data_IF_334980009633
#
_entry.id   IF_334980009633
#
_cell.length_a   1.000
_cell.length_b   1.000
_cell.length_c   1.000
_cell.angle_alpha   90.00
_cell.angle_beta   90.00
_cell.angle_gamma   90.00
#
_symmetry.space_group_name_H-M   'P 1'
#
loop_
_entity.id
_entity.type
_entity.pdbx_description
1 polymer ?
#
# COMPACT_ATOMS: atom_id res chain seq x y z
N UNK A 1 41.55 2.15 19.35
CA UNK A 1 42.39 2.42 17.93
C UNK A 1 41.10 2.27 17.06
N UNK A 2 40.57 2.71 15.91
CA UNK A 2 41.26 4.19 15.18
C UNK A 2 41.81 3.54 13.90
N UNK A 3 40.88 3.86 13.06
CA UNK A 3 40.85 3.53 11.74
C UNK A 3 39.33 3.82 10.87
N UNK A 4 39.27 4.97 10.66
CA UNK A 4 39.38 5.86 9.89
C UNK A 4 38.46 5.11 8.25
N UNK A 5 37.25 5.67 8.11
CA UNK A 5 36.50 5.84 6.93
C UNK A 5 36.85 7.04 5.99
N UNK A 6 37.08 6.84 4.96
CA UNK A 6 38.03 7.67 3.90
C UNK A 6 36.62 8.43 3.51
N UNK A 7 36.42 9.45 3.65
CA UNK A 7 35.35 10.65 2.94
C UNK A 7 35.73 10.60 1.44
N UNK A 8 34.45 10.67 0.35
CA UNK A 8 34.88 11.44 -0.74
C UNK A 8 33.87 12.32 -0.87
N UNK A 9 34.70 13.37 -1.54
CA UNK A 9 33.67 14.58 -1.46
C UNK A 9 32.70 14.85 -2.87
N UNK A 10 31.86 16.10 -3.13
CA UNK A 10 31.22 15.78 -4.11
C UNK A 10 31.80 16.50 -4.73
N UNK A 11 31.34 16.57 -6.68
CA UNK A 11 31.99 16.87 -7.46
C UNK A 11 31.07 17.80 -7.95
N UNK A 12 30.96 19.23 -8.29
CA UNK A 12 29.60 19.91 -8.41
C UNK A 12 29.82 20.73 -10.16
N UNK A 13 28.36 21.29 -10.21
CA UNK A 13 27.89 22.40 -11.14
C UNK A 13 28.26 21.51 -12.69
N UNK A 14 26.44 21.65 -13.34
CA UNK A 14 26.83 22.28 -14.52
C UNK A 14 25.47 23.37 -14.78
N UNK A 15 25.70 24.20 -15.85
CA UNK A 15 24.34 25.13 -15.66
C UNK A 15 24.34 25.46 -17.23
N UNK A 16 22.55 25.81 -17.27
CA UNK A 16 21.88 26.57 -18.12
C UNK A 16 22.44 26.08 -19.69
N UNK A 17 21.81 26.58 -21.04
CA UNK A 17 20.97 27.39 -21.36
C UNK A 17 19.87 26.27 -22.36
N UNK A 18 18.81 27.28 -22.75
CA UNK A 18 17.47 26.66 -23.65
C UNK A 18 17.51 27.15 -25.18
N UNK A 19 17.54 26.06 -25.71
CA UNK A 19 17.33 26.95 -27.43
C UNK A 19 16.33 26.67 -27.63
N UNK A 20 15.65 28.05 -28.56
CA UNK A 20 14.32 28.34 -28.80
C UNK A 20 14.21 27.98 -30.56
N UNK A 21 12.97 27.39 -30.97
CA UNK A 21 12.61 27.15 -32.47
C UNK A 21 11.17 27.95 -32.24
N UNK A 22 11.12 28.51 -33.68
CA UNK A 22 9.96 29.15 -33.86
C UNK A 22 8.67 28.83 -34.73
N UNK A 23 7.54 28.82 -34.80
CA UNK A 23 6.08 29.13 -35.81
C UNK A 23 6.04 28.05 -36.83
N UNK A 24 5.22 27.90 -36.61
CA UNK A 24 4.03 27.36 -38.09
C UNK A 24 2.95 27.63 -37.79
N UNK A 25 2.04 28.52 -38.45
CA UNK A 25 1.20 29.31 -38.47
C UNK A 25 0.09 28.47 -39.55
N UNK A 26 -1.40 27.24 -39.30
CA UNK A 26 -1.80 27.62 -40.29
C UNK A 26 -3.48 27.50 -39.31
N UNK A 27 -4.38 28.48 -39.94
CA UNK A 27 -5.83 28.60 -40.49
C UNK A 27 -6.88 28.37 -39.61
N UNK A 28 -7.36 29.06 -39.44
CA UNK A 28 -8.95 28.98 -38.39
C UNK A 28 -10.13 28.36 -39.86
N UNK A 29 -11.35 27.73 -39.41
CA UNK A 29 -12.45 27.41 -39.92
C UNK A 29 -13.75 27.40 -38.78
N UNK A 30 -14.45 28.13 -39.71
CA UNK A 30 -15.70 28.57 -38.66
C UNK A 30 -16.98 27.99 -39.22
N UNK A 31 -17.79 28.12 -38.35
CA UNK A 31 -19.34 27.98 -38.35
C UNK A 31 -19.97 26.47 -39.06
N UNK A 32 -21.08 26.43 -37.77
CA UNK A 32 -22.12 27.15 -37.37
C UNK A 32 -22.99 26.25 -36.21
N UNK A 33 -23.06 27.10 -34.68
CA UNK A 33 -24.08 26.52 -34.07
C UNK A 33 -25.62 26.84 -34.46
N UNK A 34 -26.47 25.61 -34.28
CA UNK A 34 -27.96 26.24 -34.01
C UNK A 34 -28.57 25.78 -32.83
N UNK A 35 -29.05 27.24 -32.64
CA UNK A 35 -29.81 26.92 -30.87
C UNK A 35 -31.53 26.66 -30.98
N UNK A 36 -31.97 25.84 -30.26
CA UNK A 36 -33.21 26.46 -29.89
C UNK A 36 -33.40 26.50 -28.19
N UNK A 37 -34.47 26.76 -27.99
CA UNK A 37 -34.84 27.49 -26.85
C UNK A 37 -36.09 27.34 -26.43
N UNK A 38 -36.64 27.34 -25.14
CA UNK A 38 -38.02 27.20 -24.47
C UNK A 38 -37.64 28.09 -23.07
N UNK A 39 -38.03 29.49 -22.34
CA UNK A 39 -38.57 29.57 -21.37
C UNK A 39 -38.48 29.39 -20.41
N UNK A 40 -38.89 29.39 -19.03
CA UNK A 40 -38.83 30.71 -18.57
C UNK A 40 -38.36 31.69 -17.32
N UNK A 41 -38.44 32.88 -16.72
CA UNK A 41 -37.77 33.85 -15.97
C UNK A 41 -37.91 33.36 -14.65
N UNK A 42 -36.80 33.61 -13.69
CA UNK A 42 -36.20 34.42 -12.64
C UNK A 42 -37.04 34.74 -10.75
N UNK A 43 -36.29 35.57 -10.76
CA UNK A 43 -34.75 35.70 -10.01
C UNK A 43 -34.66 35.33 -8.70
N UNK A 44 -33.45 34.51 -8.15
CA UNK A 44 -33.15 34.78 -6.46
C UNK A 44 -31.61 35.36 -6.55
N UNK A 45 -31.44 36.53 -6.09
CA UNK A 45 -29.82 36.81 -5.66
C UNK A 45 -29.08 36.80 -4.67
N UNK A 46 -28.18 35.57 -4.38
CA UNK A 46 -27.31 35.83 -3.62
C UNK A 46 -26.24 35.50 -4.45
N UNK A 47 -24.97 36.23 -4.13
CA UNK A 47 -23.64 36.42 -3.66
C UNK A 47 -22.85 35.34 -4.21
N UNK A 48 -22.59 34.55 -5.20
CA UNK A 48 -21.23 33.87 -5.57
C UNK A 48 -20.06 34.22 -5.31
N UNK A 49 -19.14 34.34 -4.47
CA UNK A 49 -17.86 34.59 -4.19
C UNK A 49 -17.59 33.46 -5.18
N UNK A 50 -15.89 33.88 -5.95
CA UNK A 50 -15.74 32.66 -7.08
C UNK A 50 -14.86 31.74 -6.19
N UNK A 51 -15.39 30.99 -5.87
CA UNK A 51 -14.56 29.62 -5.50
C UNK A 51 -13.30 29.09 -6.64
N UNK A 52 -12.45 29.38 -6.45
CA UNK A 52 -11.18 28.44 -7.12
C UNK A 52 -11.51 26.95 -7.28
N UNK A 53 -11.66 26.56 -8.39
CA UNK A 53 -12.01 25.20 -8.92
C UNK A 53 -10.05 24.52 -8.73
N UNK A 54 -10.59 23.99 -7.39
CA UNK A 54 -9.23 22.85 -7.57
C UNK A 54 -9.22 21.91 -8.83
N UNK A 55 -8.36 22.08 -9.19
CA UNK A 55 -7.74 21.28 -10.33
C UNK A 55 -8.06 19.87 -9.87
N UNK A 56 -9.10 19.24 -9.83
CA UNK A 56 -9.22 17.65 -9.79
C UNK A 56 -8.27 16.94 -11.11
N UNK A 57 -6.73 16.81 -10.44
CA UNK A 57 -6.64 15.80 -10.92
C UNK A 57 -6.85 14.43 -10.35
N UNK A 58 -7.81 13.55 -11.22
CA UNK A 58 -7.86 12.59 -11.33
C UNK A 58 -6.82 11.63 -11.24
N UNK A 59 -6.38 10.93 -10.34
CA UNK A 59 -5.84 9.62 -10.38
C UNK A 59 -5.65 8.73 -12.02
N UNK A 60 -5.29 8.93 -12.39
CA UNK A 60 -4.68 7.94 -13.22
C UNK A 60 -4.46 6.33 -12.84
N UNK A 61 -5.99 5.89 -13.16
CA UNK A 61 -5.85 4.38 -12.23
C UNK A 61 -4.50 2.99 -13.20
N UNK A 62 -4.15 2.97 -12.24
CA UNK A 62 -2.62 1.84 -12.56
C UNK A 62 -2.48 0.24 -11.72
N UNK A 63 -1.86 -0.44 -12.13
CA UNK A 63 -1.36 -1.29 -11.38
C UNK A 63 -1.60 -1.51 -9.91
N UNK A 64 -1.16 -0.16 -9.83
CA UNK A 64 -0.65 0.12 -8.33
C UNK A 64 -1.49 0.75 -7.97
N UNK A 65 -2.36 1.32 -8.39
CA UNK A 65 -3.49 2.54 -7.78
C UNK A 65 -4.28 1.69 -6.65
N UNK A 66 -4.40 2.30 -5.17
CA UNK A 66 -5.21 1.52 -4.40
C UNK A 66 -6.59 1.11 -4.60
N UNK A 67 -7.23 -0.09 -4.58
CA UNK A 67 -8.54 -0.49 -4.85
C UNK A 67 -9.40 -0.75 -3.47
N UNK A 68 -10.87 -0.74 -4.02
CA UNK A 68 -11.71 -1.02 -2.55
C UNK A 68 -11.96 -2.64 -3.63
N UNK A 69 -12.12 -3.44 -2.04
CA UNK A 69 -12.22 -4.78 -1.97
C UNK A 69 -13.37 -5.50 -1.79
N UNK A 70 -13.68 -6.97 -1.98
CA UNK A 70 -14.86 -7.25 -1.69
C UNK A 70 -14.94 -8.73 -2.08
N UNK A 71 -15.56 -9.55 -1.27
CA UNK A 71 -15.15 -11.09 -0.86
C UNK A 71 -16.78 -11.52 -0.92
N UNK A 72 -16.38 -13.29 -1.26
CA UNK A 72 -17.78 -14.22 -0.82
C UNK A 72 -17.60 -14.49 0.50
N UNK A 73 -18.44 -13.38 0.90
CA UNK A 73 -19.40 -13.74 2.30
C UNK A 73 -19.93 -14.85 2.99
N UNK A 74 -20.51 -15.43 2.09
CA UNK A 74 -21.32 -16.89 2.41
C UNK A 74 -20.03 -17.84 2.59
N UNK A 75 -19.17 -17.92 1.64
CA UNK A 75 -17.80 -18.70 2.00
C UNK A 75 -17.53 -18.52 3.01
N UNK A 76 -16.88 -17.08 3.45
CA UNK A 76 -16.58 -16.62 5.17
C UNK A 76 -17.61 -17.15 6.06
N UNK A 77 -18.55 -16.98 6.15
CA UNK A 77 -19.53 -17.57 7.03
C UNK A 77 -19.17 -18.75 7.15
N UNK A 78 -19.29 -19.72 6.04
CA UNK A 78 -18.89 -21.10 6.27
C UNK A 78 -18.33 -20.91 6.72
N UNK A 79 -16.73 -20.95 5.98
CA UNK A 79 -15.30 -21.13 7.00
C UNK A 79 -15.55 -20.73 8.45
N UNK A 80 -16.01 -19.71 9.05
CA UNK A 80 -16.00 -19.42 10.50
C UNK A 80 -17.15 -20.03 11.17
N UNK A 81 -18.07 -20.70 10.47
CA UNK A 81 -19.33 -21.13 11.45
C UNK A 81 -18.97 -22.18 12.28
N UNK A 82 -19.17 -21.67 13.90
CA UNK A 82 -18.88 -23.10 14.82
C UNK A 82 -19.73 -23.81 14.67
N UNK A 83 -20.70 -24.27 14.12
CA UNK A 83 -21.46 -25.50 14.29
C UNK A 83 -20.87 -26.42 13.06
N UNK A 84 -20.85 -25.93 12.12
CA UNK A 84 -19.52 -26.45 10.86
C UNK A 84 -18.47 -26.78 10.63
N UNK A 85 -17.26 -25.99 11.19
CA UNK A 85 -16.31 -26.13 11.49
C UNK A 85 -15.55 -26.33 13.13
N UNK A 86 -15.61 -27.30 13.60
CA UNK A 86 -15.09 -27.70 15.26
C UNK A 86 -13.47 -27.42 15.26
N UNK A 87 -12.83 -27.40 14.37
CA UNK A 87 -11.42 -27.37 14.27
C UNK A 87 -11.13 -25.86 14.65
N UNK A 88 -11.69 -25.00 14.53
CA UNK A 88 -12.07 -23.28 14.62
C UNK A 88 -10.62 -23.67 16.29
N UNK A 89 -9.33 -22.91 16.40
CA UNK A 89 -9.11 -22.54 18.12
C UNK A 89 -10.07 -21.70 18.48
N UNK A 90 -10.57 -21.56 19.44
CA UNK A 90 -11.96 -20.56 19.96
C UNK A 90 -10.86 -19.93 20.85
N UNK A 91 -9.74 -20.90 21.56
CA UNK A 91 -9.19 -20.30 22.25
C UNK A 91 -8.24 -19.02 21.93
N UNK A 92 -7.92 -19.27 20.72
CA UNK A 92 -6.91 -18.61 20.46
C UNK A 92 -7.22 -17.03 19.94
N UNK A 93 -8.54 -16.92 19.19
CA UNK A 93 -9.66 -16.32 18.75
C UNK A 93 -9.67 -15.55 20.10
N UNK A 94 -10.24 -15.84 21.27
CA UNK A 94 -10.49 -15.40 22.65
C UNK A 94 -9.19 -14.51 23.39
N UNK A 95 -8.53 -14.93 23.28
CA UNK A 95 -7.27 -13.99 23.72
C UNK A 95 -6.58 -13.15 22.66
N UNK A 96 -7.04 -13.71 21.49
CA UNK A 96 -6.75 -11.97 20.27
C UNK A 96 -7.56 -10.90 20.51
N UNK A 97 -8.74 -11.28 20.86
CA UNK A 97 -10.14 -10.55 21.27
C UNK A 97 -9.60 -9.86 22.37
N UNK A 98 -9.35 -10.21 22.92
CA UNK A 98 -9.03 -9.25 24.54
C UNK A 98 -7.71 -8.34 24.00
N UNK A 99 -7.08 -8.90 23.38
CA UNK A 99 -6.13 -8.00 22.99
C UNK A 99 -6.15 -6.95 22.41
N UNK A 100 -7.10 -7.07 21.25
CA UNK A 100 -8.04 -5.80 20.40
C UNK A 100 -8.79 -4.88 21.49
N UNK A 101 -9.27 -5.34 22.39
CA UNK A 101 -10.21 -5.00 23.10
C UNK A 101 -9.63 -3.92 23.87
N UNK A 102 -8.30 -3.77 24.58
CA UNK A 102 -7.56 -3.64 25.20
C UNK A 102 -7.31 -1.70 24.73
N UNK A 103 -7.05 -2.13 23.58
CA UNK A 103 -6.97 -0.80 22.87
C UNK A 103 -5.50 -0.01 23.30
N UNK A 104 -4.86 -0.03 23.26
CA UNK A 104 -3.45 0.55 23.72
C UNK A 104 -3.53 1.79 23.03
N UNK A 105 -3.82 2.09 21.66
CA UNK A 105 -3.80 3.26 20.97
C UNK A 105 -5.14 4.20 21.17
N UNK A 106 -5.86 3.62 22.01
CA UNK A 106 -6.87 4.65 22.08
C UNK A 106 -6.73 5.95 22.58
N UNK A 107 -5.90 6.58 22.74
CA UNK A 107 -5.72 8.43 22.99
C UNK A 107 -4.48 8.68 21.97
N UNK A 108 -3.77 7.47 21.25
CA UNK A 108 -2.43 8.22 20.59
C UNK A 108 -2.33 8.61 19.57
N UNK A 109 -3.69 8.88 18.81
CA UNK A 109 -3.77 9.71 17.60
C UNK A 109 -4.24 11.14 17.82
N UNK A 110 -3.82 11.84 19.11
CA UNK A 110 -4.21 13.16 19.10
C UNK A 110 -2.75 14.35 18.79
N UNK A 111 -3.06 14.91 17.71
CA UNK A 111 -2.89 16.35 16.59
C UNK A 111 -2.26 17.29 17.51
N UNK A 112 -1.36 17.74 17.35
CA UNK A 112 -0.60 18.88 17.93
C UNK A 112 -0.03 20.16 16.71
N UNK A 113 -0.11 21.40 17.37
CA UNK A 113 0.38 22.58 16.58
C UNK A 113 1.40 22.52 15.21
N UNK A 114 2.47 21.23 15.76
CA UNK A 114 3.71 21.06 14.40
C UNK A 114 2.99 20.34 13.37
N UNK A 115 1.86 20.08 13.55
CA UNK A 115 1.22 19.53 12.46
C UNK A 115 1.17 20.42 10.99
N UNK A 116 0.52 21.19 11.78
CA UNK A 116 0.09 22.96 10.47
C UNK A 116 1.22 23.61 10.30
N UNK A 117 2.13 23.48 10.99
CA UNK A 117 3.37 24.10 10.61
C UNK A 117 4.20 23.50 9.64
N UNK A 118 4.58 22.07 9.93
CA UNK A 118 5.26 21.44 9.06
C UNK A 118 4.66 21.83 8.03
N UNK A 119 3.61 21.52 7.09
CA UNK A 119 2.64 21.35 6.14
C UNK A 119 2.64 22.66 5.52
N UNK A 120 2.57 24.06 6.01
CA UNK A 120 3.06 25.13 5.92
C UNK A 120 4.60 25.69 5.41
N UNK A 121 5.58 24.96 5.94
CA UNK A 121 6.79 24.89 5.60
C UNK A 121 7.51 24.06 4.32
N UNK A 122 6.61 23.01 4.09
CA UNK A 122 6.87 21.76 2.81
C UNK A 122 6.25 22.26 1.44
N UNK A 123 7.00 22.98 0.70
CA UNK A 123 6.92 23.53 -0.60
C UNK A 123 7.55 22.61 -1.78
N UNK A 124 7.24 23.23 -3.06
CA UNK A 124 7.83 22.35 -4.28
C UNK A 124 7.63 20.79 -4.23
N UNK A 125 8.42 19.92 -4.98
CA UNK A 125 8.02 18.82 -5.11
C UNK A 125 7.85 17.58 -4.03
N UNK A 126 8.73 17.97 -3.04
CA UNK A 126 8.34 17.22 -1.66
C UNK A 126 6.45 17.00 -1.52
N UNK A 127 6.17 18.75 -1.21
CA UNK A 127 4.52 18.70 -1.07
C UNK A 127 4.05 18.18 -2.08
N UNK A 128 4.54 17.88 -3.46
CA UNK A 128 3.13 17.25 -3.84
C UNK A 128 3.35 15.73 -3.60
N UNK A 129 4.50 14.93 -3.44
CA UNK A 129 5.12 13.74 -3.05
C UNK A 129 4.37 13.32 -2.40
N UNK A 130 3.96 13.95 -0.69
CA UNK A 130 3.37 13.76 0.24
C UNK A 130 2.20 13.73 0.83
N UNK A 131 1.57 15.26 -0.26
CA UNK A 131 0.27 14.63 -0.54
C UNK A 131 -0.16 13.40 -1.51
N UNK A 132 0.58 13.22 -2.34
CA UNK A 132 0.04 11.88 -3.05
C UNK A 132 0.26 10.74 -2.13
N UNK A 133 0.93 10.60 -1.28
CA UNK A 133 1.36 9.34 -0.13
C UNK A 133 0.14 9.50 1.18
N UNK A 134 -0.29 10.70 1.55
CA UNK A 134 -1.54 10.92 1.94
C UNK A 134 -2.53 9.88 1.82
N UNK A 135 -2.93 10.71 0.51
CA UNK A 135 -4.39 10.25 -0.26
C UNK A 135 -4.32 8.88 -0.85
N UNK A 136 -2.75 8.73 -0.92
CA UNK A 136 -3.10 6.95 -1.25
C UNK A 136 -2.83 5.65 0.00
N UNK A 137 -2.31 6.39 0.98
CA UNK A 137 -2.76 5.67 2.17
C UNK A 137 -4.23 5.46 2.91
N UNK A 138 -4.16 7.09 2.57
CA UNK A 138 -5.37 6.93 3.33
C UNK A 138 -6.44 6.19 2.30
N UNK A 139 -6.79 6.05 1.35
CA UNK A 139 -7.75 5.64 0.42
C UNK A 139 -7.45 3.92 0.56
N UNK A 140 -6.34 3.35 1.23
CA UNK A 140 -5.87 1.96 1.41
C UNK A 140 -6.51 1.50 2.95
N UNK A 141 -6.10 2.61 3.65
CA UNK A 141 -6.73 2.43 4.92
C UNK A 141 -8.74 2.05 4.93
N UNK A 142 -9.02 3.27 4.38
CA UNK A 142 -10.22 3.14 4.12
C UNK A 142 -11.14 1.80 3.32
N UNK A 143 -10.52 1.50 2.49
CA UNK A 143 -10.30 0.51 1.83
C UNK A 143 -10.77 -0.91 2.82
N UNK A 144 -9.78 -1.30 3.49
CA UNK A 144 -9.51 -2.46 4.77
C UNK A 144 -10.80 -2.02 5.59
N UNK A 145 -11.27 -0.61 6.35
CA UNK A 145 -12.19 -0.38 7.26
C UNK A 145 -13.77 -1.03 6.61
N UNK A 146 -13.60 -1.03 5.22
CA UNK A 146 -14.69 -1.25 4.25
C UNK A 146 -15.61 -2.57 4.47
N UNK A 147 -14.47 -3.52 4.03
CA UNK A 147 -14.30 -4.72 4.34
C UNK A 147 -14.60 -5.38 5.24
N UNK A 148 -13.44 -5.07 6.54
CA UNK A 148 -13.46 -5.47 8.02
C UNK A 148 -14.94 -5.15 8.78
N UNK A 149 -15.45 -3.85 8.45
CA UNK A 149 -16.73 -3.57 8.97
C UNK A 149 -17.63 -4.95 8.44
N UNK A 150 -18.14 -4.93 7.73
CA UNK A 150 -19.07 -5.58 6.55
C UNK A 150 -18.68 -7.33 6.96
N UNK A 151 -17.62 -7.68 7.11
CA UNK A 151 -17.17 -8.96 7.82
C UNK A 151 -18.02 -9.44 9.33
N UNK A 152 -17.53 -8.18 10.01
CA UNK A 152 -17.96 -8.68 11.61
C UNK A 152 -19.50 -8.11 11.77
N UNK A 153 -20.01 -7.13 10.37
CA UNK A 153 -21.31 -7.74 10.59
C UNK A 153 -21.97 -8.71 10.39
N UNK A 154 -21.04 -9.69 8.93
CA UNK A 154 -21.95 -10.79 8.74
C UNK A 154 -21.88 -11.94 9.45
N UNK A 155 -20.75 -11.76 10.35
CA UNK A 155 -20.26 -12.83 11.35
C UNK A 155 -20.54 -13.24 12.09
N UNK A 156 -21.77 -11.92 12.73
CA UNK A 156 -21.86 -11.65 14.00
C UNK A 156 -22.85 -12.88 14.54
N UNK A 157 -23.74 -13.67 13.51
CA UNK A 157 -24.74 -14.79 14.03
C UNK A 157 -23.87 -16.14 13.87
N UNK A 158 -22.76 -16.38 13.24
CA UNK A 158 -21.95 -17.71 12.81
C UNK A 158 -21.02 -17.77 13.93
N UNK A 159 -20.24 -17.04 14.20
CA UNK A 159 -18.91 -16.38 14.86
C UNK A 159 -19.00 -15.29 15.80
N UNK A 160 -19.63 -14.82 16.83
CA UNK A 160 -19.49 -13.72 17.34
C UNK A 160 -17.93 -13.00 18.12
N UNK A 161 -17.00 -13.96 18.31
CA UNK A 161 -15.59 -14.05 18.86
C UNK A 161 -15.14 -13.34 17.37
N UNK A 162 -14.69 -13.78 16.25
CA UNK A 162 -14.15 -13.44 14.97
C UNK A 162 -15.13 -12.18 14.60
N UNK A 163 -16.44 -12.24 14.63
CA UNK A 163 -17.32 -10.80 13.74
C UNK A 163 -16.60 -9.86 14.87
N UNK A 164 -16.30 -9.56 16.19
CA UNK A 164 -15.92 -8.50 17.12
C UNK A 164 -14.75 -8.17 16.81
N UNK A 165 -13.54 -9.37 16.34
CA UNK A 165 -11.96 -8.67 16.56
C UNK A 165 -12.22 -8.19 14.85
N UNK A 166 -13.29 -8.49 13.77
CA UNK A 166 -13.30 -7.57 13.05
C UNK A 166 -13.73 -6.18 13.07
N UNK A 167 -14.82 -5.71 13.87
CA UNK A 167 -15.36 -4.99 14.07
C UNK A 167 -14.37 -4.01 14.68
N UNK A 168 -13.54 -4.33 15.85
CA UNK A 168 -12.31 -3.67 16.58
C UNK A 168 -11.01 -3.40 15.26
N UNK A 169 -11.02 -3.92 14.57
CA UNK A 169 -9.88 -3.81 13.32
C UNK A 169 -10.41 -2.90 12.75
N UNK A 170 -11.92 -3.12 12.19
CA UNK A 170 -12.52 -1.95 11.50
C UNK A 170 -12.55 -0.67 12.34
N UNK A 171 -12.65 -0.35 13.78
CA UNK A 171 -12.29 0.76 14.54
C UNK A 171 -10.56 1.08 14.03
N UNK A 172 -9.67 0.43 14.30
CA UNK A 172 -8.20 1.30 13.85
C UNK A 172 -8.33 1.62 12.57
N UNK A 173 -8.66 0.61 11.86
CA UNK A 173 -8.36 1.31 10.44
C UNK A 173 -9.46 2.94 9.99
N UNK A 174 -10.65 2.68 10.86
CA UNK A 174 -10.95 3.91 10.30
C UNK A 174 -10.25 5.07 11.21
N UNK A 175 -9.64 5.11 12.39
CA UNK A 175 -8.62 5.45 13.06
C UNK A 175 -7.78 6.48 12.16
N UNK A 176 -7.17 5.29 11.70
CA UNK A 176 -6.13 5.10 10.43
C UNK A 176 -6.49 6.21 9.47
N UNK A 177 -7.26 5.81 8.42
CA UNK A 177 -7.89 6.81 7.69
C UNK A 177 -8.42 8.30 8.10
N UNK A 178 -8.97 8.57 8.93
CA UNK A 178 -9.12 9.85 9.38
C UNK A 178 -8.08 10.29 10.29
N UNK A 179 -6.87 9.81 10.41
CA UNK A 179 -5.79 10.42 11.18
C UNK A 179 -4.78 10.95 9.69
N UNK A 180 -4.95 9.91 8.40
CA UNK A 180 -4.04 10.88 6.96
C UNK A 180 -5.26 11.58 6.76
N UNK A 181 -6.59 11.61 6.58
CA UNK A 181 -7.11 12.67 5.98
C UNK A 181 -7.52 13.89 7.01
N UNK A 182 -7.16 13.30 8.05
CA UNK A 182 -6.55 14.81 8.82
C UNK A 182 -5.43 15.29 8.58
N UNK A 183 -4.68 14.75 7.84
CA UNK A 183 -3.36 15.21 7.61
C UNK A 183 -3.67 16.30 6.54
N UNK A 184 -4.34 15.59 5.36
CA UNK A 184 -4.33 16.28 4.13
C UNK A 184 -5.18 17.54 4.49
N UNK A 185 -5.86 17.70 5.78
CA UNK A 185 -6.23 19.00 5.76
C UNK A 185 -5.47 19.96 5.97
N UNK A 186 -4.27 19.35 6.60
CA UNK A 186 -2.89 21.00 6.72
C UNK A 186 -3.02 21.20 5.67
N UNK A 187 -2.65 20.65 4.71
CA UNK A 187 -2.12 20.92 3.21
C UNK A 187 -3.77 21.38 2.61
N UNK A 188 -4.74 22.05 2.35
CA UNK A 188 -6.10 22.51 2.44
C UNK A 188 -7.06 20.85 1.40
N UNK A 189 -6.73 19.95 1.40
CA UNK A 189 -7.07 19.42 0.75
C UNK A 189 -8.19 18.31 1.90
N UNK A 190 -9.15 17.31 1.23
CA UNK A 190 -9.71 16.92 2.23
C UNK A 190 -10.33 15.34 1.13
N UNK A 191 -10.22 13.90 1.52
CA UNK A 191 -10.86 13.44 1.19
C UNK A 191 -12.74 12.99 1.44
N UNK A 192 -13.32 12.67 0.56
CA UNK A 192 -14.37 12.82 1.26
C UNK A 192 -14.48 11.36 0.48
N UNK A 193 -14.63 10.36 2.30
CA UNK A 193 -14.92 9.23 2.20
C UNK A 193 -16.29 8.33 1.98
N UNK A 194 -17.42 9.46 2.12
CA UNK A 194 -18.34 8.54 2.31
C UNK A 194 -18.68 8.64 0.33
N UNK A 195 -18.37 9.99 -0.57
CA UNK A 195 -18.30 9.61 -1.71
C UNK A 195 -17.55 8.57 -2.81
N UNK A 196 -16.31 8.16 -1.68
CA UNK A 196 -15.37 7.32 -2.33
C UNK A 196 -15.92 5.87 -2.40
N UNK A 197 -16.81 5.89 -1.18
CA UNK A 197 -17.47 4.38 -1.22
C UNK A 197 -18.72 4.17 -2.03
N UNK A 198 -19.57 5.38 -2.75
CA UNK A 198 -20.43 4.94 -3.53
C UNK A 198 -19.77 5.14 -4.98
N UNK A 199 -18.96 5.70 -5.05
CA UNK A 199 -18.24 6.30 -6.73
C UNK A 199 -16.88 5.27 -6.64
N UNK A 200 -16.35 4.72 -5.73
CA UNK A 200 -15.34 3.83 -6.33
C UNK A 200 -15.52 2.29 -6.98
N UNK A 201 -15.45 1.44 -7.70
CA UNK A 201 -15.62 -0.15 -8.14
C UNK A 201 -14.76 -0.97 -7.20
N UNK A 202 -15.35 -1.78 -6.61
CA UNK A 202 -15.21 -2.63 -5.65
C UNK A 202 -14.54 -4.15 -6.28
N UNK A 203 -13.17 -4.52 -5.87
CA UNK A 203 -12.60 -5.54 -6.45
C UNK A 203 -12.70 -6.79 -6.52
N UNK A 204 -13.20 -7.73 -6.46
CA UNK A 204 -13.50 -9.12 -5.30
C UNK A 204 -12.64 -9.91 -5.49
N UNK A 205 -12.48 -10.55 -4.31
CA UNK A 205 -11.36 -11.52 -4.43
C UNK A 205 -11.69 -12.74 -3.19
N UNK A 206 -11.32 -14.01 -3.95
CA UNK A 206 -11.69 -15.32 -2.51
C UNK A 206 -11.07 -14.91 -1.36
N UNK A 207 -12.01 -15.55 -0.37
CA UNK A 207 -11.70 -15.45 1.22
C UNK A 207 -10.11 -16.00 0.93
N UNK A 208 -9.93 -17.30 0.93
CA UNK A 208 -8.47 -17.68 0.57
C UNK A 208 -7.40 -16.67 0.43
N UNK A 209 -7.65 -16.03 -1.11
CA UNK A 209 -6.82 -14.75 -1.06
C UNK A 209 -6.70 -13.78 -0.19
N UNK A 210 -7.65 -13.48 -0.11
CA UNK A 210 -7.27 -12.24 1.33
C UNK A 210 -7.05 -12.81 2.36
N UNK A 211 -6.41 -14.15 2.91
CA UNK A 211 -6.28 -14.45 4.11
C UNK A 211 -4.51 -14.18 3.85
N UNK A 212 -3.73 -14.80 2.43
CA UNK A 212 -2.86 -14.23 2.49
C UNK A 212 -2.37 -12.91 2.14
N UNK A 213 -3.09 -12.33 0.88
CA UNK A 213 -2.94 -10.69 0.63
C UNK A 213 -2.62 -9.83 1.73
N UNK A 214 -3.74 -10.59 2.59
CA UNK A 214 -4.18 -9.62 4.02
C UNK A 214 -3.06 -9.49 4.74
N UNK A 215 -2.45 -11.17 5.91
CA UNK A 215 -1.04 -11.41 6.13
C UNK A 215 -0.20 -10.30 5.85
N UNK A 216 0.04 -10.85 4.76
CA UNK A 216 1.24 -10.10 3.61
C UNK A 216 1.00 -8.90 4.02
N UNK A 217 -0.01 -8.05 3.89
CA UNK A 217 -0.29 -6.44 3.85
C UNK A 217 0.22 -5.66 5.47
N UNK A 218 -0.54 -6.76 6.23
CA UNK A 218 0.08 -6.13 7.73
C UNK A 218 1.59 -6.45 7.85
N UNK A 219 1.97 -7.16 7.69
CA UNK A 219 3.30 -7.56 8.07
C UNK A 219 4.24 -6.61 7.00
N UNK A 220 4.19 -6.57 5.99
CA UNK A 220 4.89 -5.54 5.42
C UNK A 220 4.68 -4.42 5.59
N UNK A 221 3.41 -3.65 6.13
CA UNK A 221 3.00 -2.53 6.20
C UNK A 221 3.70 -2.00 7.65
N UNK A 222 3.48 -2.97 8.67
CA UNK A 222 4.48 -2.80 9.71
C UNK A 222 5.91 -2.83 9.50
N UNK A 223 6.82 -3.57 8.42
CA UNK A 223 8.21 -3.55 8.27
C UNK A 223 8.73 -2.21 7.95
N UNK A 224 7.44 -1.35 6.81
CA UNK A 224 8.12 -0.24 6.32
C UNK A 224 7.93 1.06 7.23
N UNK A 225 6.32 0.93 8.16
CA UNK A 225 6.43 1.93 8.99
C UNK A 225 7.39 1.97 9.95
N UNK A 226 8.07 1.15 10.70
CA UNK A 226 8.98 0.93 11.95
C UNK A 226 10.09 1.16 11.41
N UNK A 227 10.84 0.80 10.08
CA UNK A 227 12.15 0.74 9.89
C UNK A 227 11.90 3.17 9.34
N UNK A 228 10.77 3.20 8.70
CA UNK A 228 10.90 5.09 8.66
C UNK A 228 10.86 5.57 9.53
N UNK A 229 10.40 4.82 10.65
CA UNK A 229 10.36 5.47 12.20
C UNK A 229 11.76 5.71 12.95
N UNK A 230 12.18 4.15 12.69
CA UNK A 230 13.70 4.17 13.57
C UNK A 230 14.59 4.96 12.91
N UNK A 231 14.57 5.26 11.33
CA UNK A 231 15.26 5.80 10.44
C UNK A 231 15.41 7.55 10.65
N UNK A 232 13.88 7.81 10.95
CA UNK A 232 13.72 9.39 11.52
C UNK A 232 13.91 9.69 12.81
N UNK A 233 14.16 8.72 13.93
CA UNK A 233 14.03 8.92 15.38
C UNK A 233 16.01 9.17 15.00
N UNK A 234 16.57 7.98 14.17
CA UNK A 234 18.24 7.99 14.51
C UNK A 234 18.38 9.95 13.73
N UNK A 235 17.75 10.04 12.51
CA UNK A 235 18.29 11.31 11.65
C UNK A 235 17.27 12.40 11.98
N UNK A 236 16.69 13.35 12.50
CA UNK A 236 15.39 14.03 12.81
C UNK A 236 15.63 15.26 11.73
N UNK A 237 16.37 15.55 10.91
CA UNK A 237 16.89 16.89 9.91
C UNK A 237 15.63 16.07 8.85
N UNK A 238 15.97 14.94 8.36
CA UNK A 238 14.75 14.20 7.59
C UNK A 238 13.45 14.14 7.70
N UNK A 239 12.86 14.58 9.18
CA UNK A 239 11.41 14.49 9.08
C UNK A 239 10.79 15.68 9.08
N UNK A 240 10.05 15.58 7.62
CA UNK A 240 9.83 16.23 6.76
C UNK A 240 7.88 16.77 7.46
N UNK A 241 7.42 15.84 8.13
CA UNK A 241 6.02 15.68 8.78
C UNK A 241 5.99 14.65 9.61
N UNK A 242 5.39 15.50 11.21
CA UNK A 242 4.98 15.01 12.00
C UNK A 242 4.36 13.21 12.55
N UNK A 243 3.97 13.06 11.52
CA UNK A 243 3.39 11.77 11.12
C UNK A 243 4.07 10.71 11.82
N UNK A 244 5.16 10.88 11.30
CA UNK A 244 6.27 9.65 11.33
C UNK A 244 6.12 9.33 12.78
N UNK A 245 6.01 10.15 13.72
CA UNK A 245 6.39 10.10 15.28
C UNK A 245 5.49 9.31 15.63
N UNK A 246 4.11 8.87 14.90
CA UNK A 246 3.23 7.82 15.19
C UNK A 246 3.01 6.43 14.73
N UNK A 247 4.00 5.91 13.81
CA UNK A 247 4.33 5.00 13.30
C UNK A 247 4.69 4.02 13.89
N UNK A 248 5.53 4.34 15.32
CA UNK A 248 5.62 2.99 16.08
C UNK A 248 4.47 2.30 16.94
N UNK A 249 3.67 2.94 17.26
CA UNK A 249 1.96 2.43 17.83
C UNK A 249 1.25 1.95 16.66
N UNK A 250 1.28 2.76 15.44
CA UNK A 250 0.60 2.64 14.63
C UNK A 250 1.05 0.81 14.05
N UNK A 251 1.95 0.69 13.83
CA UNK A 251 2.96 -0.76 13.43
C UNK A 251 2.60 -1.63 14.26
N UNK A 252 2.34 -1.54 15.69
CA UNK A 252 1.23 -2.30 16.69
C UNK A 252 0.26 -2.90 16.52
N UNK A 253 -0.75 -1.49 16.04
CA UNK A 253 -2.49 -2.14 15.07
C UNK A 253 -1.69 -2.85 14.08
N UNK A 254 -1.07 -2.52 13.14
CA UNK A 254 -0.94 -3.27 12.04
C UNK A 254 0.00 -4.77 12.28
N UNK A 255 0.24 -5.07 13.71
CA UNK A 255 0.99 -6.58 13.83
C UNK A 255 -0.06 -7.65 14.60
N UNK A 256 -1.10 -6.64 15.45
CA UNK A 256 -2.09 -7.43 15.76
C UNK A 256 -2.94 -8.00 14.78
N UNK A 257 -2.89 -7.25 14.04
CA UNK A 257 -4.25 -7.19 12.81
C UNK A 257 -3.30 -8.63 11.94
N UNK A 258 -1.92 -8.59 11.12
CA UNK A 258 -1.37 -9.80 11.02
C UNK A 258 -1.58 -11.03 12.22
N UNK A 259 -1.41 -10.89 13.28
CA UNK A 259 -1.57 -12.13 14.17
C UNK A 259 -2.90 -12.57 14.15
N UNK A 260 -3.91 -11.95 14.07
CA UNK A 260 -5.16 -12.19 13.79
C UNK A 260 -5.38 -12.88 12.42
N UNK A 261 -5.04 -12.09 11.35
CA UNK A 261 -5.06 -13.36 10.35
C UNK A 261 -3.89 -14.21 10.20
N UNK A 262 -2.84 -14.50 10.75
CA UNK A 262 -1.78 -15.95 11.08
C UNK A 262 -3.14 -16.81 11.90
N UNK A 263 -4.13 -16.17 12.71
CA UNK A 263 -4.75 -17.26 13.44
C UNK A 263 -6.15 -17.33 12.14
N UNK A 264 -6.18 -16.78 11.53
CA UNK A 264 -7.47 -16.92 10.41
C UNK A 264 -6.84 -18.10 9.52
N UNK A 265 -5.42 -18.05 8.95
CA UNK A 265 -4.64 -19.11 8.16
C UNK A 265 -4.26 -20.62 8.81
N UNK A 266 -4.06 -20.54 10.05
CA UNK A 266 -4.06 -22.34 11.32
C UNK A 266 -5.43 -22.34 11.04
N UNK A 267 -6.79 -21.69 11.30
CA UNK A 267 -7.46 -22.01 11.45
C UNK A 267 -8.46 -22.88 10.36
N UNK A 268 -7.75 -22.67 8.91
CA UNK A 268 -7.83 -23.21 7.71
C UNK A 268 -6.56 -24.26 7.36
N UNK A 269 -6.36 -25.04 7.74
CA UNK A 269 -5.16 -25.86 7.58
C UNK A 269 -4.75 -26.31 5.85
N UNK A 270 -6.09 -26.42 4.95
CA UNK A 270 -5.78 -26.49 3.68
C UNK A 270 -5.00 -25.39 3.34
N UNK A 271 -4.96 -24.06 3.56
CA UNK A 271 -4.08 -22.99 2.96
C UNK A 271 -2.25 -23.26 3.82
N UNK A 272 -2.47 -24.07 4.77
CA UNK A 272 -0.78 -23.81 4.60
C UNK A 272 -0.36 -25.91 4.78
N UNK A 273 -0.79 -26.84 4.23
CA UNK A 273 -0.81 -28.14 4.33
C UNK A 273 -0.19 -28.90 3.68
N UNK A 274 -0.59 -28.20 2.48
CA UNK A 274 -0.68 -28.69 1.17
C UNK A 274 0.91 -28.08 0.32
N UNK A 275 1.20 -28.97 -0.84
CA UNK A 275 2.09 -28.82 -2.00
C UNK A 275 1.29 -27.10 -2.87
N UNK A 276 0.31 -27.22 -2.54
CA UNK A 276 -0.59 -25.85 -3.15
C UNK A 276 -0.42 -24.67 -2.74
N UNK A 277 -0.80 -24.75 -1.14
CA UNK A 277 -0.41 -23.78 0.20
C UNK A 277 1.14 -23.40 -0.59
N UNK A 278 2.10 -24.08 -0.28
CA UNK A 278 3.30 -23.54 -0.99
C UNK A 278 3.28 -22.76 -2.63
N UNK A 279 2.72 -23.25 -3.18
CA UNK A 279 2.85 -22.53 -4.31
C UNK A 279 2.03 -21.13 -4.08
N UNK A 280 0.71 -21.69 -3.55
CA UNK A 280 0.29 -20.02 -2.99
C UNK A 280 0.35 -18.72 -2.32
N UNK A 281 1.63 -19.46 -1.06
CA UNK A 281 2.05 -18.53 -0.39
C UNK A 281 3.38 -18.01 -1.06
N UNK A 282 4.21 -18.97 -2.38
CA UNK A 282 5.24 -18.11 -2.80
C UNK A 282 4.59 -17.40 -4.15
N UNK A 283 3.25 -17.91 -4.17
CA UNK A 283 2.97 -16.68 -5.35
C UNK A 283 2.80 -15.36 -4.92
N UNK A 284 1.65 -15.07 -3.62
CA UNK A 284 1.60 -13.72 -2.88
C UNK A 284 2.43 -13.26 -2.37
N UNK A 285 3.41 -13.88 -1.55
CA UNK A 285 4.80 -13.29 -1.36
C UNK A 285 5.78 -12.61 -2.33
N UNK A 286 5.59 -13.15 -3.99
CA UNK A 286 6.21 -12.47 -5.11
C UNK A 286 5.37 -11.30 -5.61
N UNK A 287 4.07 -11.38 -5.58
CA UNK A 287 3.11 -10.49 -5.92
C UNK A 287 2.97 -9.56 -4.59
N UNK A 288 3.33 -9.69 -3.57
CA UNK A 288 3.50 -8.48 -2.98
C UNK A 288 4.73 -7.55 -3.07
N UNK A 289 5.71 -8.31 -2.65
CA UNK A 289 7.17 -7.83 -2.81
C UNK A 289 7.81 -6.98 -4.16
N UNK A 290 7.26 -7.63 -5.41
CA UNK A 290 6.98 -7.12 -6.50
C UNK A 290 6.52 -6.04 -6.86
N UNK A 291 5.21 -5.81 -6.54
CA UNK A 291 4.74 -4.29 -6.43
C UNK A 291 5.02 -3.59 -5.26
N UNK A 292 5.21 -4.12 -4.54
CA UNK A 292 6.27 -2.82 -3.40
C UNK A 292 7.17 -2.63 -4.27
N UNK A 293 8.22 -3.34 -4.57
CA UNK A 293 9.64 -2.61 -5.34
C UNK A 293 9.49 -2.22 -6.69
N UNK A 294 8.45 -2.47 -7.28
CA UNK A 294 8.13 -1.00 -8.62
C UNK A 294 7.49 -0.21 -8.21
N UNK A 295 6.70 -0.31 -7.31
CA UNK A 295 5.93 1.12 -6.81
C UNK A 295 7.15 1.99 -5.79
N UNK A 296 7.73 1.42 -5.56
CA UNK A 296 8.59 2.30 -4.62
C UNK A 296 9.68 2.62 -5.44
N UNK A 297 10.39 1.90 -6.74
CA UNK A 297 11.62 2.72 -7.43
C UNK A 297 10.85 3.76 -8.49
N UNK A 298 9.33 3.69 -8.33
CA UNK A 298 8.92 5.02 -9.12
C UNK A 298 8.78 6.08 -8.48
N UNK A 299 9.08 5.96 -7.14
CA UNK A 299 8.65 7.26 -6.46
C UNK A 299 10.06 7.11 -5.30
N UNK A 300 11.20 7.04 -5.73
CA UNK A 300 12.36 7.46 -5.27
C UNK A 300 12.52 8.14 -4.23
N UNK A 301 12.48 9.60 -5.27
CA UNK A 301 11.82 10.79 -4.50
C UNK A 301 11.30 11.39 -3.03
N UNK A 302 10.75 10.40 -2.66
CA UNK A 302 10.03 10.48 -1.58
C UNK A 302 10.69 9.49 -0.69
N UNK A 303 11.39 8.70 -0.56
CA UNK A 303 12.15 8.29 0.09
C UNK A 303 13.65 8.53 0.36
N UNK A 304 14.08 9.54 -0.85
CA UNK A 304 15.34 10.32 -0.79
C UNK A 304 15.15 11.25 0.13
N UNK A 305 14.03 11.92 0.01
CA UNK A 305 13.43 13.05 0.48
C UNK A 305 13.19 13.01 1.97
N UNK A 306 13.54 11.85 2.63
CA UNK A 306 13.58 11.13 3.99
C UNK A 306 14.76 10.90 4.45
N UNK A 307 15.64 11.07 3.46
CA UNK A 307 17.25 10.46 3.78
C UNK A 307 17.48 8.82 3.76
N UNK A 308 16.57 8.49 2.55
CA UNK A 308 16.44 7.03 2.53
C UNK A 308 17.35 6.31 0.85
N UNK A 309 17.98 5.33 0.86
CA UNK A 309 17.89 4.78 -0.41
C UNK A 309 17.05 3.93 -0.35
N UNK A 310 16.09 4.00 -1.75
CA UNK A 310 15.09 3.29 -1.73
C UNK A 310 15.09 2.07 -2.13
N UNK A 311 16.10 1.22 -2.67
CA UNK A 311 16.39 0.21 -3.06
C UNK A 311 17.13 -0.92 -1.59
N UNK A 312 17.75 0.19 -0.44
CA UNK A 312 17.92 -0.85 0.27
C UNK A 312 16.90 -0.66 1.27
N UNK A 313 16.42 0.59 1.42
CA UNK A 313 15.07 0.04 2.40
C UNK A 313 14.16 -0.97 1.53
N UNK A 314 14.00 -0.91 0.56
CA UNK A 314 12.62 -2.32 -0.19
C UNK A 314 13.23 -3.81 0.01
N UNK A 315 14.90 -3.86 0.32
CA UNK A 315 15.32 -4.84 0.36
C UNK A 315 14.98 -5.08 1.45
N UNK A 316 15.64 -4.50 2.61
CA UNK A 316 15.70 -4.99 4.08
C UNK A 316 14.44 -4.96 4.21
N UNK A 317 13.17 -4.21 4.18
CA UNK A 317 11.45 -4.54 4.40
C UNK A 317 11.22 -6.31 3.88
N UNK A 318 11.60 -6.44 2.84
CA UNK A 318 11.37 -7.70 1.86
C UNK A 318 12.14 -8.61 2.53
N UNK A 319 13.19 -8.40 3.38
CA UNK A 319 13.61 -9.69 3.73
C UNK A 319 13.27 -9.93 5.16
N UNK A 320 12.70 -8.77 6.04
CA UNK A 320 12.28 -9.05 7.37
C UNK A 320 10.75 -9.13 6.79
N UNK A 321 10.31 -9.00 6.00
CA UNK A 321 8.72 -9.51 5.81
C UNK A 321 8.62 -11.08 5.58
N UNK A 322 9.82 -11.52 4.64
CA UNK A 322 9.79 -13.27 4.33
C UNK A 322 10.24 -13.67 5.44
N UNK A 323 10.94 -13.08 6.03
CA UNK A 323 11.30 -14.11 7.65
C UNK A 323 10.01 -14.02 8.62
N UNK A 324 9.37 -12.79 8.54
CA UNK A 324 8.10 -13.03 9.68
C UNK A 324 7.30 -13.75 9.09
N UNK A 325 6.92 -13.74 8.07
CA UNK A 325 6.21 -14.71 7.05
C UNK A 325 6.42 -16.69 6.92
N UNK A 326 7.60 -16.83 6.83
CA UNK A 326 8.34 -17.95 7.02
C UNK A 326 7.74 -18.89 8.22
N UNK A 327 7.50 -18.19 9.58
CA UNK A 327 7.18 -18.60 10.37
C UNK A 327 5.56 -19.40 10.33
N UNK A 328 4.82 -18.78 9.47
CA UNK A 328 3.39 -19.24 8.87
C UNK A 328 3.61 -20.38 7.72
N UNK A 329 3.70 -19.55 6.81
CA UNK A 329 3.84 -19.87 5.36
C UNK A 329 4.79 -21.57 5.46
N UNK A 330 3.94 -22.06 4.96
CA UNK A 330 4.94 -23.72 4.55
C UNK A 330 6.02 -23.27 3.92
N UNK A 331 6.13 -22.45 2.52
CA UNK A 331 7.25 -21.97 1.87
C UNK A 331 7.32 -20.64 1.31
N UNK A 332 8.48 -19.89 1.31
CA UNK A 332 8.83 -18.64 0.75
C UNK A 332 9.69 -18.67 -0.08
N UNK A 333 9.94 -17.36 -0.43
CA UNK A 333 10.89 -16.95 -1.35
C UNK A 333 12.43 -17.22 -0.90
N UNK A 334 13.34 -17.06 -1.38
CA UNK A 334 14.62 -16.80 -1.03
C UNK A 334 15.19 -15.42 -1.13
N UNK A 335 14.55 -14.57 -1.19
CA UNK A 335 14.55 -13.30 -1.10
C UNK A 335 16.13 -12.53 -0.65
N UNK A 336 16.89 -13.47 -0.14
CA UNK A 336 18.24 -12.92 0.45
C UNK A 336 19.27 -13.43 -0.40
N UNK A 337 18.78 -14.22 -1.70
CA UNK A 337 19.78 -14.37 -2.63
C UNK A 337 19.85 -13.67 -3.51
N UNK A 338 21.43 -12.85 -3.90
CA UNK A 338 21.17 -11.90 -4.81
C UNK A 338 20.72 -12.05 -5.72
N UNK A 339 20.42 -12.91 -6.29
CA UNK A 339 19.90 -13.25 -7.57
C UNK A 339 18.09 -12.80 -7.65
N UNK A 340 17.67 -12.67 -6.43
CA UNK A 340 16.26 -12.19 -6.42
C UNK A 340 16.41 -10.89 -6.75
N UNK A 341 17.23 -10.02 -6.07
CA UNK A 341 17.05 -8.83 -5.98
C UNK A 341 17.44 -8.18 -7.63
N UNK A 342 18.63 -8.84 -8.26
CA UNK A 342 18.94 -8.66 -9.99
C UNK A 342 17.58 -9.33 -10.85
N UNK A 343 16.73 -9.84 -10.23
CA UNK A 343 15.64 -9.84 -10.75
C UNK A 343 14.85 -8.47 -10.72
N UNK A 344 14.49 -8.52 -9.61
CA UNK A 344 13.85 -7.07 -9.28
C UNK A 344 14.29 -5.49 -9.87
N UNK A 345 15.23 -5.75 -9.63
CA UNK A 345 16.18 -4.78 -10.85
C UNK A 345 15.75 -4.90 -11.85
N UNK A 346 16.13 -5.72 -12.80
CA UNK A 346 15.45 -5.88 -14.22
C UNK A 346 14.13 -6.08 -14.05
N UNK A 347 13.17 -6.04 -13.55
CA UNK A 347 11.82 -5.79 -13.77
C UNK A 347 11.59 -3.99 -13.60
N UNK A 348 12.04 -3.43 -12.74
CA UNK A 348 12.47 -2.06 -12.48
C UNK A 348 12.54 -1.17 -13.95
N UNK A 349 13.57 -2.13 -14.37
CA UNK A 349 14.09 -1.69 -15.76
C UNK A 349 13.23 -1.72 -16.78
N UNK A 350 12.52 -2.93 -16.92
CA UNK A 350 11.44 -3.31 -18.03
C UNK A 350 10.41 -2.32 -17.72
N UNK A 351 9.79 -2.14 -16.57
CA UNK A 351 8.64 -1.45 -16.16
C UNK A 351 8.65 -0.18 -16.61
N UNK A 352 9.49 0.70 -16.20
CA UNK A 352 10.12 1.96 -16.81
C UNK A 352 10.12 2.02 -18.28
N UNK A 353 10.54 1.10 -19.30
CA UNK A 353 10.16 1.14 -20.88
C UNK A 353 8.96 0.71 -20.88
N UNK A 354 7.93 0.11 -19.98
CA UNK A 354 6.77 -0.18 -20.26
C UNK A 354 5.82 1.34 -20.25
N UNK A 355 6.09 1.64 -19.09
CA UNK A 355 6.03 3.64 -18.98
C UNK A 355 5.90 4.48 -19.92
N UNK A 356 7.50 4.30 -20.23
CA UNK A 356 7.77 5.46 -21.21
C UNK A 356 7.29 5.37 -22.70
N UNK A 357 6.81 4.31 -23.15
CA UNK A 357 6.20 3.40 -24.14
C UNK A 357 4.54 4.45 -23.94
N UNK A 358 3.84 4.05 -22.33
CA UNK A 358 2.79 4.74 -22.29
C UNK A 358 2.52 6.40 -22.47
N UNK A 359 3.38 7.03 -22.20
CA UNK A 359 3.69 8.86 -22.16
C UNK A 359 4.15 8.77 -23.67
N UNK A 360 4.40 8.35 -24.82
CA UNK A 360 4.63 8.70 -25.87
C UNK A 360 3.81 9.10 -26.66
N UNK A 361 3.55 9.68 -27.51
CA UNK A 361 2.91 10.49 -28.98
C UNK A 361 2.55 9.26 -29.77
N UNK A 362 3.19 8.06 -29.59
CA UNK A 362 2.52 7.10 -30.83
C UNK A 362 1.20 6.71 -30.45
N UNK A 363 0.32 6.51 -31.90
CA UNK A 363 -1.00 5.94 -32.10
C UNK A 363 -1.14 4.69 -30.88
N UNK A 364 -2.43 4.14 -30.87
CA UNK A 364 -2.97 3.28 -29.36
C UNK A 364 -2.22 1.81 -29.87
N UNK A 365 -2.13 1.55 -31.18
CA UNK A 365 -2.32 -0.14 -31.95
C UNK A 365 -0.29 0.15 -31.64
N UNK A 366 0.25 1.32 -32.16
CA UNK A 366 2.11 1.39 -31.96
C UNK A 366 2.47 0.97 -30.39
N UNK A 367 1.66 1.63 -29.80
CA UNK A 367 2.28 1.54 -28.29
C UNK A 367 2.13 0.25 -28.04
N UNK A 368 0.82 -0.61 -28.31
CA UNK A 368 0.31 -2.14 -27.72
C UNK A 368 1.44 -2.84 -28.14
N UNK A 369 2.25 -2.62 -29.79
CA UNK A 369 3.00 -3.42 -30.21
C UNK A 369 3.96 -3.42 -29.66
N UNK A 370 4.78 -2.26 -29.06
CA UNK A 370 6.06 -2.25 -28.62
C UNK A 370 5.96 -2.32 -27.32
N UNK A 371 4.71 -2.03 -26.62
CA UNK A 371 4.72 -2.39 -25.05
C UNK A 371 4.37 -4.52 -25.17
N UNK A 372 4.30 -5.50 -26.16
CA UNK A 372 4.06 -6.90 -25.88
C UNK A 372 5.40 -7.49 -25.36
N UNK A 373 6.71 -7.46 -25.81
CA UNK A 373 7.79 -7.63 -25.68
C UNK A 373 8.13 -7.39 -24.50
N UNK A 374 8.03 -6.09 -24.13
CA UNK A 374 8.06 -5.76 -22.30
C UNK A 374 8.11 -6.53 -21.61
N UNK A 375 5.94 -6.67 -22.05
CA UNK A 375 5.12 -7.08 -21.03
C UNK A 375 5.52 -8.82 -20.82
N UNK A 376 6.13 -9.43 -21.80
CA UNK A 376 6.31 -11.06 -21.70
C UNK A 376 7.86 -11.44 -21.21
N UNK A 377 8.74 -10.46 -21.24
CA UNK A 377 9.80 -10.12 -20.77
C UNK A 377 9.79 -9.80 -18.88
N UNK A 378 8.75 -8.78 -18.71
CA UNK A 378 8.72 -8.74 -17.32
C UNK A 378 7.64 -9.75 -16.80
N UNK A 379 6.99 -10.96 -17.46
CA UNK A 379 6.44 -12.07 -16.83
C UNK A 379 7.18 -13.24 -16.92
N UNK A 380 8.25 -12.93 -17.89
CA UNK A 380 9.70 -13.71 -18.00
C UNK A 380 10.61 -13.76 -16.55
N UNK A 381 10.73 -12.56 -16.57
CA UNK A 381 11.22 -12.12 -14.96
C UNK A 381 10.91 -12.71 -13.87
N UNK A 382 9.70 -12.10 -13.64
CA UNK A 382 8.88 -12.77 -12.49
C UNK A 382 8.39 -14.07 -12.49
N UNK A 383 8.14 -14.88 -13.61
CA UNK A 383 8.28 -16.51 -13.48
C UNK A 383 9.27 -16.91 -12.90
N UNK A 384 10.25 -16.36 -13.62
CA UNK A 384 11.73 -16.97 -13.35
C UNK A 384 12.70 -16.39 -11.37
N UNK A 385 12.02 -15.54 -11.00
CA UNK A 385 12.00 -15.18 -9.90
C UNK A 385 10.92 -16.38 -9.19
N UNK A 386 9.74 -17.16 -9.66
CA UNK A 386 9.13 -17.54 -8.96
C UNK A 386 9.49 -19.16 -8.70
N UNK A 387 10.14 -18.91 -9.73
CA UNK A 387 10.88 -20.75 -9.59
C UNK A 387 12.39 -21.21 -9.62
N UNK A 388 12.62 -19.96 -8.65
CA UNK A 388 13.92 -19.94 -8.03
C UNK A 388 13.62 -20.96 -7.12
N UNK A 389 14.94 -21.71 -6.09
CA UNK A 389 14.41 -22.19 -5.49
C UNK A 389 13.83 -21.65 -3.95
N UNK A 390 12.71 -22.59 -3.21
CA UNK A 390 12.16 -21.74 -1.75
C UNK A 390 13.02 -21.73 -1.03
N UNK A 391 12.79 -21.20 0.04
CA UNK A 391 12.94 -21.42 1.47
C UNK A 391 11.85 -22.11 2.04
N UNK A 392 11.62 -23.92 2.22
CA UNK A 392 11.04 -24.42 3.15
C UNK A 392 10.76 -23.50 4.08
N UNK A 393 9.45 -23.43 5.04
CA UNK A 393 9.22 -23.01 6.38
C UNK A 393 7.99 -23.59 6.92
N UNK A 394 7.76 -22.68 8.01
CA UNK A 394 6.34 -23.04 8.69
C UNK A 394 6.02 -23.22 9.93
N UNK A 395 5.11 -23.23 10.75
CA UNK A 395 4.93 -23.60 11.96
C UNK A 395 4.53 -25.16 12.45
N UNK A 396 4.24 -25.74 11.09
CA UNK A 396 2.93 -26.85 11.17
C UNK A 396 4.38 -27.96 11.72
N UNK A 397 5.56 -27.92 11.30
CA UNK A 397 6.67 -29.02 11.48
C UNK A 397 8.07 -28.51 11.83
N UNK A 398 8.22 -27.00 11.99
CA UNK A 398 9.48 -26.75 12.38
C UNK A 398 9.71 -26.40 13.98
N UNK A 399 10.08 -26.65 15.13
CA UNK A 399 10.42 -26.22 16.08
C UNK A 399 11.68 -25.10 16.24
N UNK A 400 12.18 -25.42 15.18
CA UNK A 400 13.78 -24.94 14.94
C UNK A 400 14.27 -23.67 14.06
N UNK A 401 12.83 -22.83 13.82
CA UNK A 401 13.22 -21.60 13.26
C UNK A 401 13.41 -20.59 14.59
N UNK A 402 14.26 -20.54 14.96
CA UNK A 402 14.68 -19.66 15.65
C UNK A 402 15.24 -18.29 15.41
N UNK A 403 14.65 -17.43 14.98
CA UNK A 403 15.22 -15.79 14.01
C UNK A 403 16.21 -15.81 15.09
N UNK A 404 17.33 -15.42 14.66
CA UNK A 404 18.79 -14.99 15.45
C UNK A 404 18.12 -13.76 15.50
N UNK A 405 17.69 -12.87 16.62
CA UNK A 405 17.42 -11.33 16.85
C UNK A 405 18.45 -10.86 17.05
N UNK A 406 19.42 -9.93 15.82
CA UNK A 406 20.21 -9.11 15.71
C UNK A 406 19.76 -8.27 16.28
N UNK A 407 19.98 -7.51 17.37
CA UNK A 407 20.00 -6.14 17.94
C UNK A 407 21.09 -5.34 17.60
#
# INVERSE_FOLDING_TARGET
>A
MAAEMALIKPISKFSTNPTRSTFFTTRKFNTTTVKMSATSSQPATTSKKPGKKANKNTIKESLLTPRFYTTDFDEMETLFNTEINKQLNQSEFQALLQEFKTDYNQTHFVRNKEFKEAADKMEGPLRQIFVEFLERSCTAEFSGFLLYKELGRRLKKTNPVVAEIFSLMSRDEARHAGFLNKGLSDFNLALDLGFLTKARKYTFFKPKFIFYATYLSEKIGYWRYITIYRHLKENPEYQCYPIFKYFENWCQDENRHGDFFSALLKAQPQFLNDWKAKLWSRFFCLSVYVTMYLNDCQRSAFYEGIGLDTKEFDMHVLIETNRTTARIFPAVLDVENPEFKRKLDRMVVINEKILAIGESEDIPFVKNLKRIPLIAALASEILAAYLMPPVESGSVDFAEFEPQIVY
#
